data_IF_629039821620
#
_entry.id   IF_629039821620
#
_cell.length_a   1.000
_cell.length_b   1.000
_cell.length_c   1.000
_cell.angle_alpha   90.00
_cell.angle_beta   90.00
_cell.angle_gamma   90.00
#
_symmetry.space_group_name_H-M   'P 1'
#
loop_
_entity.id
_entity.type
_entity.pdbx_description
1 polymer ?
#
# COMPACT_ATOMS: atom_id res chain seq x y z
N UNK A 1 -32.25 15.81 37.50
CA UNK A 1 -31.43 14.79 37.83
C UNK A 1 -31.12 13.87 36.33
N UNK A 2 -29.63 14.62 35.53
CA UNK A 2 -29.37 14.37 34.20
C UNK A 2 -28.42 13.27 34.27
N UNK A 3 -28.73 12.50 33.51
CA UNK A 3 -27.74 11.02 33.64
C UNK A 3 -26.65 11.68 32.67
N UNK A 4 -25.20 12.03 33.56
CA UNK A 4 -24.02 11.84 32.82
C UNK A 4 -23.90 10.70 32.06
N UNK A 5 -24.10 9.75 30.95
CA UNK A 5 -23.29 9.32 30.60
C UNK A 5 -22.14 9.12 30.44
N UNK A 6 -21.49 8.40 31.48
CA UNK A 6 -19.83 8.44 31.30
C UNK A 6 -19.67 7.28 30.03
N UNK A 7 -19.11 8.51 28.81
CA UNK A 7 -18.52 8.03 27.89
C UNK A 7 -17.08 8.09 28.58
N UNK A 8 -16.98 6.45 28.72
CA UNK A 8 -15.62 6.30 29.33
C UNK A 8 -14.86 6.55 27.88
N UNK A 9 -13.99 6.99 27.68
CA UNK A 9 -13.02 7.66 27.46
C UNK A 9 -11.89 6.43 27.14
N UNK A 10 -12.72 6.01 26.10
CA UNK A 10 -11.57 4.49 25.65
C UNK A 10 -10.49 5.04 24.44
N UNK A 11 -9.41 4.89 24.94
CA UNK A 11 -8.34 4.58 23.42
C UNK A 11 -8.54 3.61 22.34
N UNK A 12 -9.07 4.75 21.34
CA UNK A 12 -9.27 3.44 19.96
C UNK A 12 -8.14 4.02 19.22
N UNK A 13 -7.91 2.71 18.54
CA UNK A 13 -6.90 2.24 17.36
C UNK A 13 -7.24 3.30 15.71
N UNK A 14 -6.43 3.93 15.36
CA UNK A 14 -6.43 4.64 14.18
C UNK A 14 -5.19 4.75 13.45
N UNK A 15 -5.45 4.39 12.10
CA UNK A 15 -4.43 4.67 11.21
C UNK A 15 -4.80 5.62 9.93
N UNK A 16 -4.24 6.86 9.91
CA UNK A 16 -3.82 7.67 9.14
C UNK A 16 -2.84 7.35 7.73
N UNK A 17 -3.38 7.24 6.78
CA UNK A 17 -3.15 7.12 5.17
C UNK A 17 -2.67 8.46 4.60
N UNK A 18 -1.80 8.72 4.36
CA UNK A 18 -1.34 10.03 3.46
C UNK A 18 -0.46 10.09 2.16
N UNK A 19 -1.11 11.12 1.52
CA UNK A 19 -0.13 11.11 0.27
C UNK A 19 0.63 12.87 0.82
N UNK A 20 1.21 13.07 0.27
CA UNK A 20 2.71 14.06 0.13
C UNK A 20 2.82 14.81 -1.07
N UNK A 21 2.68 15.55 -1.51
CA UNK A 21 2.92 16.49 -2.85
C UNK A 21 4.63 15.83 -3.24
N UNK A 22 4.06 15.52 -4.73
CA UNK A 22 5.72 15.13 -5.07
C UNK A 22 6.86 16.45 -5.32
N UNK A 23 6.45 17.22 -5.01
CA UNK A 23 7.05 18.88 -5.46
C UNK A 23 8.07 19.02 -3.97
N UNK A 24 7.72 18.05 -2.80
CA UNK A 24 8.32 18.46 -1.30
C UNK A 24 9.73 18.02 -1.56
N UNK A 25 10.14 18.33 -1.19
CA UNK A 25 12.19 17.56 -1.36
C UNK A 25 11.83 16.56 -0.26
N UNK A 26 12.56 15.52 -0.17
CA UNK A 26 13.00 14.41 1.28
C UNK A 26 13.28 14.68 2.53
N UNK A 27 13.75 15.78 3.01
CA UNK A 27 14.29 16.30 3.92
C UNK A 27 13.05 16.75 4.19
N UNK A 28 12.74 17.65 4.00
CA UNK A 28 10.93 18.06 4.29
C UNK A 28 10.10 17.33 4.56
N UNK A 29 9.95 15.69 3.77
CA UNK A 29 9.00 15.10 4.41
C UNK A 29 9.05 14.43 5.43
N UNK A 30 10.42 13.71 5.95
CA UNK A 30 10.72 13.57 7.09
C UNK A 30 9.91 14.78 8.71
N UNK A 31 9.97 15.97 8.15
CA UNK A 31 9.87 16.90 9.23
C UNK A 31 8.43 17.09 9.27
N UNK A 32 7.66 16.84 7.95
CA UNK A 32 6.13 16.48 8.18
C UNK A 32 5.25 15.70 8.64
N UNK A 33 6.20 14.34 8.80
CA UNK A 33 5.95 12.74 9.53
C UNK A 33 6.04 13.18 11.18
N UNK A 34 7.44 13.67 11.35
CA UNK A 34 8.07 14.21 12.89
C UNK A 34 6.88 14.87 13.48
N UNK A 35 6.25 16.11 12.53
CA UNK A 35 5.37 17.15 13.37
C UNK A 35 4.06 16.29 13.34
N UNK A 36 3.54 15.34 12.64
CA UNK A 36 2.52 14.32 13.19
C UNK A 36 2.29 13.35 13.97
N UNK A 37 3.89 13.13 14.29
CA UNK A 37 4.17 11.94 15.68
C UNK A 37 4.11 12.78 16.78
N UNK A 38 4.69 14.17 16.39
CA UNK A 38 4.56 14.86 17.71
C UNK A 38 3.14 15.61 18.40
N UNK A 39 2.60 15.53 17.44
CA UNK A 39 1.10 16.25 17.05
C UNK A 39 0.28 15.05 17.85
N UNK A 40 0.41 13.44 17.42
CA UNK A 40 -0.28 12.61 18.38
C UNK A 40 0.59 12.52 19.67
N UNK A 41 1.37 12.57 19.57
CA UNK A 41 2.38 12.12 20.98
C UNK A 41 1.43 13.47 22.38
N UNK A 42 1.95 14.64 21.69
CA UNK A 42 1.29 15.79 22.46
C UNK A 42 -0.18 15.60 22.94
N UNK A 43 -1.23 14.92 22.01
CA UNK A 43 -2.28 15.18 22.08
C UNK A 43 -2.63 13.17 23.27
N UNK A 44 -1.57 12.74 23.97
CA UNK A 44 -1.73 11.81 24.43
C UNK A 44 -1.78 10.48 23.69
N UNK A 45 -1.54 10.38 22.28
CA UNK A 45 -1.28 9.10 21.42
C UNK A 45 -0.30 8.71 22.23
N UNK A 46 -0.09 7.18 21.16
CA UNK A 46 1.11 6.37 21.26
C UNK A 46 0.87 5.64 19.58
N UNK A 47 1.71 6.06 19.06
CA UNK A 47 1.97 4.84 17.70
C UNK A 47 2.89 3.84 17.88
N UNK A 48 1.82 3.18 17.17
CA UNK A 48 1.74 1.67 17.06
C UNK A 48 3.06 0.89 15.85
N UNK A 49 2.83 1.79 15.03
CA UNK A 49 3.62 1.23 13.92
C UNK A 49 3.52 2.64 12.25
N UNK A 50 4.06 2.91 11.71
CA UNK A 50 4.25 3.35 10.73
C UNK A 50 5.21 3.22 9.55
N UNK A 51 5.00 3.35 8.38
CA UNK A 51 5.54 2.93 7.22
C UNK A 51 6.04 4.97 6.72
N UNK A 52 7.49 4.99 6.69
CA UNK A 52 7.57 6.02 6.30
C UNK A 52 7.57 6.58 4.61
N UNK A 53 6.99 7.68 4.17
CA UNK A 53 6.28 7.91 2.61
C UNK A 53 7.76 7.45 2.10
N UNK A 54 6.73 6.94 0.89
CA UNK A 54 7.61 6.33 -0.42
C UNK A 54 6.80 7.14 -1.46
N UNK A 55 7.72 7.24 -2.63
CA UNK A 55 7.01 8.11 -4.22
C UNK A 55 6.25 6.61 -4.29
N UNK A 56 5.23 6.73 -4.88
CA UNK A 56 4.13 5.79 -5.74
C UNK A 56 3.14 6.88 -7.17
N UNK A 57 3.11 5.98 -7.64
CA UNK A 57 1.97 6.18 -9.08
C UNK A 57 0.83 6.01 -8.42
N UNK A 58 -0.30 7.01 -8.73
CA UNK A 58 -1.76 7.39 -8.41
C UNK A 58 -1.91 6.47 -9.46
N UNK A 59 -3.35 5.52 -8.96
CA UNK A 59 -4.28 5.12 -9.81
C UNK A 59 -5.43 5.89 -10.78
N UNK A 60 -4.93 7.60 -10.44
CA UNK A 60 -5.79 8.50 -10.88
C UNK A 60 -5.13 9.95 -10.88
N UNK A 61 -5.13 10.70 -11.41
CA UNK A 61 -4.52 12.16 -11.59
C UNK A 61 -5.29 12.74 -10.35
N UNK A 62 -4.56 13.09 -9.33
CA UNK A 62 -5.35 14.26 -8.10
C UNK A 62 -5.09 16.03 -8.57
N UNK A 63 -6.35 16.52 -8.89
CA UNK A 63 -5.59 17.97 -8.21
C UNK A 63 -6.15 18.63 -7.35
N UNK A 64 -4.98 19.29 -7.17
CA UNK A 64 -5.16 20.33 -5.97
C UNK A 64 -4.68 21.74 -6.43
N UNK A 65 -5.36 22.80 -5.74
CA UNK A 65 -4.61 24.10 -5.53
C UNK A 65 -3.34 24.35 -4.73
N UNK A 66 -2.73 24.96 -5.31
CA UNK A 66 -0.97 25.86 -5.11
C UNK A 66 -0.99 26.81 -5.23
N UNK A 67 -1.01 27.71 -4.42
CA UNK A 67 -0.83 29.15 -4.49
C UNK A 67 -2.35 29.75 -5.52
N UNK A 68 -2.39 30.12 -6.59
CA UNK A 68 -3.90 30.37 -7.02
C UNK A 68 -3.88 29.41 -8.32
N UNK A 69 -3.14 28.53 -8.84
CA UNK A 69 -3.55 27.42 -9.59
C UNK A 69 -3.95 25.83 -9.13
N UNK A 70 -5.04 25.35 -10.00
CA UNK A 70 -5.04 24.00 -9.63
C UNK A 70 -3.68 22.80 -10.75
N UNK A 71 -2.79 22.26 -9.80
CA UNK A 71 -2.13 21.33 -10.59
C UNK A 71 -2.57 20.07 -10.19
N UNK A 72 -2.33 19.60 -11.21
CA UNK A 72 -2.86 17.93 -11.54
C UNK A 72 -1.42 17.19 -10.81
N UNK A 73 -1.60 16.28 -10.21
CA UNK A 73 -0.29 15.28 -9.95
C UNK A 73 -1.13 13.97 -9.86
N UNK A 74 0.09 12.87 -10.85
CA UNK A 74 -0.08 11.70 -11.18
C UNK A 74 0.79 10.35 -10.82
N UNK A 75 1.78 10.65 -9.42
CA UNK A 75 2.66 10.51 -8.34
C UNK A 75 2.27 11.36 -7.01
N UNK A 76 2.52 10.72 -5.93
CA UNK A 76 2.80 11.42 -4.56
C UNK A 76 3.74 10.56 -3.82
N UNK A 77 4.19 10.73 -2.80
CA UNK A 77 4.57 9.78 -1.38
C UNK A 77 3.55 9.68 -0.66
N UNK A 78 3.32 8.54 -0.45
CA UNK A 78 2.18 7.60 0.34
C UNK A 78 3.32 7.10 1.23
N UNK A 79 2.98 7.39 2.69
CA UNK A 79 2.81 6.67 3.69
C UNK A 79 1.70 6.35 4.56
N UNK A 80 2.19 6.11 5.76
CA UNK A 80 0.77 5.78 6.66
C UNK A 80 1.15 5.54 8.55
N UNK A 81 0.75 6.09 9.38
CA UNK A 81 0.64 5.70 10.99
C UNK A 81 -0.30 5.22 11.35
N UNK A 82 -0.24 4.22 12.38
CA UNK A 82 -1.47 3.70 13.16
C UNK A 82 -0.60 4.06 14.34
N UNK A 83 -1.73 4.84 15.23
CA UNK A 83 -1.43 5.01 16.67
C UNK A 83 -2.69 4.74 17.24
N UNK A 84 -2.82 5.07 18.87
CA UNK A 84 -3.80 4.80 20.02
C UNK A 84 -4.05 6.14 20.45
N UNK A 85 -5.19 6.15 20.58
CA UNK A 85 -5.46 8.03 21.07
C UNK A 85 -6.88 7.93 21.30
N UNK A 86 -7.33 8.92 22.18
CA UNK A 86 -8.66 9.29 22.96
C UNK A 86 -9.47 9.70 21.58
N UNK A 87 -10.85 9.47 21.47
CA UNK A 87 -11.46 9.47 20.62
C UNK A 87 -11.98 11.20 20.34
N UNK A 88 -12.19 11.49 21.67
CA UNK A 88 -12.11 12.93 21.43
C UNK A 88 -11.20 13.90 21.36
N UNK A 89 -9.70 13.29 20.64
CA UNK A 89 -8.43 13.83 20.75
C UNK A 89 -8.56 13.89 18.51
N UNK A 90 -9.18 13.04 18.18
CA UNK A 90 -8.80 12.82 16.73
C UNK A 90 -8.90 13.48 15.78
N UNK A 91 -9.89 14.84 15.94
CA UNK A 91 -10.29 15.88 15.13
C UNK A 91 -8.97 17.12 15.36
N UNK A 92 -8.04 16.97 16.12
CA UNK A 92 -7.07 17.61 16.63
C UNK A 92 -6.03 17.19 15.36
N UNK A 93 -5.96 15.80 14.95
CA UNK A 93 -5.41 15.29 13.80
C UNK A 93 -5.48 15.56 12.43
N UNK A 94 -7.64 15.44 12.36
CA UNK A 94 -8.09 15.77 11.57
C UNK A 94 -7.38 17.04 10.87
N UNK A 95 -7.51 18.29 11.56
CA UNK A 95 -7.43 19.46 11.41
C UNK A 95 -6.20 20.12 10.81
N UNK A 96 -5.26 19.50 11.57
CA UNK A 96 -3.87 19.54 11.05
C UNK A 96 -3.81 18.92 9.83
N UNK A 97 -4.02 17.80 9.43
CA UNK A 97 -3.63 17.01 8.06
C UNK A 97 -4.84 18.36 6.99
N UNK A 98 -5.58 18.62 7.79
CA UNK A 98 -6.52 19.93 6.63
C UNK A 98 -5.79 21.24 6.22
N UNK A 99 -5.20 21.68 6.78
CA UNK A 99 -4.46 22.63 7.30
C UNK A 99 -2.99 22.73 6.30
N UNK A 100 -2.76 21.19 6.47
CA UNK A 100 -0.69 20.93 6.06
C UNK A 100 -1.22 21.11 4.54
N UNK A 101 -0.53 22.27 3.93
CA UNK A 101 -0.92 22.66 2.17
C UNK A 101 0.06 21.27 1.43
N UNK A 102 1.11 21.05 2.27
CA UNK A 102 1.83 19.72 1.59
C UNK A 102 1.21 18.73 1.54
N UNK A 103 0.10 18.02 2.30
CA UNK A 103 -0.69 16.95 2.09
C UNK A 103 -1.48 17.06 0.84
N UNK A 104 -1.22 16.11 -0.68
CA UNK A 104 -2.19 15.92 -1.06
C UNK A 104 -4.04 15.50 -1.17
N UNK A 105 -4.05 14.19 -0.24
CA UNK A 105 -4.91 13.74 0.37
C UNK A 105 -4.30 13.11 1.55
N UNK A 106 -5.24 12.60 2.72
CA UNK A 106 -5.08 11.87 4.03
C UNK A 106 -6.65 11.21 3.82
N UNK A 107 -6.56 9.72 4.96
CA UNK A 107 -7.62 9.14 5.15
C UNK A 107 -7.67 8.53 6.36
N UNK A 108 -8.49 8.84 7.43
CA UNK A 108 -8.21 8.60 9.08
C UNK A 108 -8.97 7.71 9.26
N UNK A 109 -8.89 6.53 9.39
CA UNK A 109 -9.81 5.10 9.83
C UNK A 109 -9.40 4.90 11.57
N UNK A 110 -10.82 4.16 11.80
CA UNK A 110 -10.56 3.19 13.07
C UNK A 110 -10.16 1.74 12.75
N UNK A 111 -9.53 1.34 13.01
CA UNK A 111 -8.80 0.05 13.00
C UNK A 111 -8.87 -0.68 14.64
N UNK A 112 -7.89 -1.95 14.23
CA UNK A 112 -7.45 -2.93 15.09
C UNK A 112 -6.18 -2.70 15.21
N UNK A 113 -5.19 -2.95 16.78
CA UNK A 113 -4.41 -3.41 16.99
C UNK A 113 -3.18 -3.90 16.28
N UNK A 114 -3.92 -5.24 16.19
CA UNK A 114 -2.91 -6.12 15.59
C UNK A 114 -2.67 -5.94 13.79
N UNK A 115 -1.86 -6.71 13.19
CA UNK A 115 -1.33 -5.76 11.98
C UNK A 115 -1.94 -7.16 11.11
N UNK A 116 -3.14 -6.20 10.16
CA UNK A 116 -3.74 -7.48 9.20
C UNK A 116 -3.82 -7.32 8.12
N UNK A 117 -2.16 -6.78 7.91
CA UNK A 117 -1.52 -6.25 6.70
C UNK A 117 -1.00 -7.73 6.34
N UNK A 118 -1.58 -8.70 5.20
CA UNK A 118 -0.66 -9.54 4.91
C UNK A 118 0.38 -9.13 4.49
N UNK A 119 1.65 -8.98 4.70
CA UNK A 119 2.54 -8.85 3.34
C UNK A 119 2.48 -10.35 2.98
N UNK A 120 1.93 -10.42 1.70
CA UNK A 120 2.46 -11.55 0.85
C UNK A 120 4.15 -11.33 0.26
N UNK A 121 4.90 -12.37 0.98
CA UNK A 121 5.77 -12.98 0.89
C UNK A 121 5.66 -13.63 -0.44
N UNK A 122 6.34 -13.34 -1.61
CA UNK A 122 6.06 -13.55 -3.20
C UNK A 122 7.08 -14.53 -2.56
N UNK A 123 6.69 -16.43 -2.74
CA UNK A 123 7.29 -17.04 -2.91
C UNK A 123 8.37 -16.69 -3.78
N UNK A 124 9.86 -16.76 -2.92
CA UNK A 124 10.99 -16.78 -3.56
C UNK A 124 11.30 -18.02 -4.40
N UNK A 125 11.01 -18.03 -5.45
CA UNK A 125 11.36 -19.68 -5.98
C UNK A 125 12.96 -19.02 -6.40
N UNK A 126 13.41 -20.07 -5.55
CA UNK A 126 15.14 -19.97 -5.68
C UNK A 126 15.09 -20.94 -6.83
N UNK A 127 15.34 -20.20 -8.16
CA UNK A 127 15.48 -20.92 -9.20
C UNK A 127 16.84 -21.90 -9.22
N UNK A 128 17.32 -21.89 -8.23
CA UNK A 128 18.67 -22.98 -8.08
C UNK A 128 18.34 -24.64 -7.59
N UNK A 129 17.12 -25.05 -7.19
CA UNK A 129 16.53 -25.89 -6.74
C UNK A 129 15.63 -26.80 -7.40
N UNK A 130 15.39 -26.22 -8.82
CA UNK A 130 14.82 -26.60 -9.51
C UNK A 130 14.95 -27.69 -10.72
N UNK A 131 16.59 -27.99 -10.82
CA UNK A 131 16.87 -28.33 -11.22
C UNK A 131 17.36 -30.07 -11.84
N UNK A 132 17.06 -30.53 -9.83
CA UNK A 132 16.69 -31.98 -9.78
C UNK A 132 15.30 -32.72 -9.63
N UNK A 133 14.29 -31.91 -9.55
CA UNK A 133 13.20 -32.40 -9.33
C UNK A 133 12.15 -32.83 -10.89
N UNK A 134 13.20 -32.17 -12.28
CA UNK A 134 12.57 -32.38 -13.76
C UNK A 134 12.53 -33.56 -13.85
N UNK A 135 13.92 -34.69 -13.20
CA UNK A 135 14.09 -36.08 -13.38
C UNK A 135 13.12 -37.06 -13.22
N UNK A 136 12.01 -37.03 -12.32
CA UNK A 136 11.17 -38.10 -12.22
C UNK A 136 10.11 -37.81 -13.06
N UNK A 137 9.76 -37.48 -14.09
CA UNK A 137 8.02 -38.05 -14.82
C UNK A 137 8.64 -39.39 -15.74
N UNK A 138 7.82 -40.30 -15.61
CA UNK A 138 8.63 -41.54 -16.28
C UNK A 138 8.22 -41.39 -17.54
N UNK A 139 9.52 -41.47 -18.66
CA UNK A 139 9.64 -41.04 -19.59
C UNK A 139 8.95 -42.73 -20.55
N UNK A 140 7.24 -42.33 -20.69
CA UNK A 140 7.33 -42.69 -21.65
C UNK A 140 7.81 -42.47 -23.37
N UNK A 141 8.44 -42.84 -23.90
CA UNK A 141 9.60 -43.14 -25.01
C UNK A 141 7.96 -43.07 -26.28
N UNK A 142 6.86 -42.30 -26.68
CA UNK A 142 6.66 -42.65 -27.69
C UNK A 142 7.75 -41.92 -29.03
N UNK A 143 8.48 -43.44 -29.55
CA UNK A 143 9.09 -43.22 -30.57
C UNK A 143 7.70 -42.56 -31.74
N UNK A 144 7.68 -41.83 -32.10
CA UNK A 144 7.19 -41.60 -33.26
C UNK A 144 8.39 -41.67 -34.58
N UNK A 145 7.86 -42.64 -35.48
CA UNK A 145 9.03 -42.70 -36.19
C UNK A 145 8.97 -41.68 -37.70
N UNK A 146 9.94 -40.75 -38.06
CA UNK A 146 10.10 -39.77 -39.26
C UNK A 146 9.07 -40.60 -40.42
N UNK A 147 8.86 -41.84 -40.29
CA UNK A 147 7.50 -41.98 -41.51
C UNK A 147 5.99 -41.63 -41.44
N UNK A 148 5.91 -41.65 -39.96
CA UNK A 148 4.30 -41.40 -39.46
C UNK A 148 4.30 -39.93 -39.86
N UNK A 149 5.61 -38.98 -39.68
CA UNK A 149 5.60 -37.18 -39.79
C UNK A 149 5.35 -37.04 -41.52
N UNK A 150 5.80 -37.71 -42.39
CA UNK A 150 6.04 -37.55 -44.07
C UNK A 150 4.75 -37.98 -44.32
N UNK A 151 3.53 -38.90 -43.93
CA UNK A 151 2.36 -39.35 -43.81
C UNK A 151 1.04 -38.43 -43.62
N UNK A 152 1.42 -37.63 -42.49
CA UNK A 152 0.49 -37.10 -42.19
C UNK A 152 0.97 -34.74 -42.79
N UNK A 153 1.83 -34.91 -43.45
CA UNK A 153 2.35 -33.92 -44.38
C UNK A 153 1.96 -34.06 -45.51
N UNK A 154 1.85 -35.22 -45.94
CA UNK A 154 1.33 -35.36 -47.48
C UNK A 154 -0.31 -35.45 -47.12
N UNK A 155 -1.13 -35.68 -46.09
CA UNK A 155 -2.70 -35.55 -46.47
C UNK A 155 -3.25 -34.76 -46.20
N UNK A 156 -2.21 -33.13 -45.55
CA UNK A 156 -2.53 -31.99 -45.56
C UNK A 156 -2.23 -30.98 -46.90
N UNK A 157 -1.68 -31.68 -47.92
CA UNK A 157 -1.44 -30.82 -49.35
C UNK A 157 -2.23 -31.18 -50.10
N UNK A 158 -3.01 -31.99 -49.93
CA UNK A 158 -4.04 -32.83 -51.54
C UNK A 158 -5.62 -31.99 -50.98
N UNK A 159 -6.15 -30.63 -49.94
CA UNK A 159 -6.73 -30.54 -49.92
C UNK A 159 -7.09 -28.70 -50.38
N UNK A 160 -6.42 -28.55 -51.51
CA UNK A 160 -6.40 -27.48 -51.86
C UNK A 160 -6.67 -27.80 -53.58
#
# INVERSE_FOLDING_TARGET
>A
MTEKSDVLDDNQVYEVGFHILPTVPEEKISEIVSKLTDLINKNGGSIISEEFPKIRNLSYEIKKRVETKYLSFSKAYFGWVKFEMLSASIDKVDNEMKSNENILRFIIVKTIRENTMHTFKSPIINKENNREEIIKLPKEKVEISEEEIDKSIDELVIDQ
#
